data_IF_654694709916
#
_entry.id   IF_654694709916
#
_cell.length_a   1.000
_cell.length_b   1.000
_cell.length_c   1.000
_cell.angle_alpha   90.00
_cell.angle_beta   90.00
_cell.angle_gamma   90.00
#
_symmetry.space_group_name_H-M   'P 1'
#
loop_
_entity.id
_entity.type
_entity.pdbx_description
1 polymer ?
#
# COMPACT_ATOMS: atom_id res chain seq x y z
N UNK A 1 28.80 1.31 -64.10
CA UNK A 1 28.79 0.86 -62.80
C UNK A 1 28.30 1.25 -62.01
N UNK A 2 26.89 0.70 -61.62
CA UNK A 2 25.79 0.96 -60.73
C UNK A 2 25.88 0.61 -59.54
N UNK A 3 26.11 1.54 -58.58
CA UNK A 3 25.62 1.21 -56.81
C UNK A 3 24.51 1.54 -56.77
N UNK A 4 23.25 0.21 -56.03
CA UNK A 4 22.53 0.40 -55.56
C UNK A 4 22.74 0.12 -53.98
N UNK A 5 22.15 2.13 -53.47
CA UNK A 5 21.84 1.49 -52.02
C UNK A 5 20.79 0.80 -51.23
N UNK A 6 20.82 0.00 -50.43
CA UNK A 6 19.59 -0.13 -49.77
C UNK A 6 19.32 0.86 -48.88
N UNK A 7 18.19 1.33 -48.79
CA UNK A 7 17.79 1.87 -47.87
C UNK A 7 16.97 1.20 -46.59
N UNK A 8 17.06 0.43 -45.53
CA UNK A 8 16.60 -0.30 -44.97
C UNK A 8 15.84 0.50 -43.35
N UNK A 9 14.68 1.11 -44.17
CA UNK A 9 13.52 1.70 -43.46
C UNK A 9 13.14 0.34 -41.95
N UNK A 10 13.73 0.74 -40.40
CA UNK A 10 13.42 -0.33 -39.49
C UNK A 10 11.92 0.74 -39.22
N UNK A 11 10.81 0.23 -39.08
CA UNK A 11 9.95 0.22 -38.89
C UNK A 11 9.65 0.00 -37.34
N UNK A 12 10.30 0.57 -36.04
CA UNK A 12 9.78 0.31 -34.47
C UNK A 12 8.39 0.55 -34.49
N UNK A 13 7.39 -0.84 -34.58
CA UNK A 13 6.00 -1.51 -34.30
C UNK A 13 6.16 -1.40 -32.78
N UNK A 14 5.56 0.45 -32.49
CA UNK A 14 5.35 0.05 -30.95
C UNK A 14 4.35 -0.69 -30.90
N UNK A 15 3.92 -1.90 -30.18
CA UNK A 15 3.23 -2.50 -29.38
C UNK A 15 2.54 -2.14 -28.51
N UNK A 16 1.24 -1.14 -28.71
CA UNK A 16 0.66 -0.46 -27.36
C UNK A 16 -0.10 -1.42 -26.68
N UNK A 17 0.44 -2.19 -25.65
CA UNK A 17 -0.33 -2.89 -25.00
C UNK A 17 -1.39 -2.45 -23.90
N UNK A 18 -2.59 -2.10 -24.77
CA UNK A 18 -4.04 -2.15 -24.32
C UNK A 18 -4.50 -3.07 -22.56
N UNK A 19 -3.24 -2.56 -22.13
CA UNK A 19 -3.89 -3.61 -20.72
C UNK A 19 -5.46 -3.14 -20.33
N UNK A 20 -6.48 -4.44 -21.14
CA UNK A 20 -7.68 -4.58 -20.63
C UNK A 20 -8.07 -4.95 -19.07
N UNK A 21 -8.34 -3.58 -18.58
CA UNK A 21 -8.74 -3.36 -17.07
C UNK A 21 -9.34 -5.25 -16.82
N UNK A 22 -8.74 -5.90 -15.78
CA UNK A 22 -9.01 -7.42 -15.14
C UNK A 22 -10.42 -6.97 -14.62
N UNK A 23 -11.77 -7.53 -14.74
CA UNK A 23 -12.96 -7.45 -14.24
C UNK A 23 -12.33 -7.23 -12.80
N UNK A 24 -13.63 -6.34 -11.96
CA UNK A 24 -13.29 -6.28 -10.58
C UNK A 24 -13.83 -7.20 -10.20
N UNK A 25 -14.06 -8.21 -10.48
CA UNK A 25 -13.94 -9.57 -9.63
C UNK A 25 -12.60 -10.25 -9.25
N UNK A 26 -11.84 -10.18 -10.28
CA UNK A 26 -10.69 -10.54 -10.17
C UNK A 26 -9.79 -9.78 -8.95
N UNK A 27 -9.74 -8.71 -9.22
CA UNK A 27 -8.82 -7.55 -8.54
C UNK A 27 -9.34 -7.90 -7.07
N UNK A 28 -10.95 -8.39 -6.57
CA UNK A 28 -11.45 -8.99 -4.87
C UNK A 28 -10.25 -10.01 -4.77
N UNK A 29 -10.14 -11.03 -5.74
CA UNK A 29 -9.49 -12.09 -5.09
C UNK A 29 -8.10 -12.34 -5.12
N UNK A 30 -7.10 -11.02 -5.69
CA UNK A 30 -5.97 -11.17 -5.95
C UNK A 30 -5.36 -9.99 -4.54
N UNK A 31 -6.15 -8.86 -4.41
CA UNK A 31 -5.73 -8.01 -3.75
C UNK A 31 -6.79 -7.73 -2.25
N UNK A 32 -6.81 -9.32 -1.77
CA UNK A 32 -7.41 -9.45 -0.22
C UNK A 32 -7.44 -8.32 0.73
N UNK A 33 -6.23 -8.13 1.03
CA UNK A 33 -6.73 -7.51 2.91
C UNK A 33 -6.19 -5.95 2.12
N UNK A 34 -4.93 -5.62 1.16
CA UNK A 34 -4.87 -3.96 0.83
C UNK A 34 -6.06 -3.39 0.03
N UNK A 35 -6.48 -4.36 -0.68
CA UNK A 35 -8.05 -3.74 -1.64
C UNK A 35 -8.77 -3.57 -0.23
N UNK A 36 -9.17 -4.30 0.73
CA UNK A 36 -10.23 -4.59 1.39
C UNK A 36 -9.90 -3.28 2.54
N UNK A 37 -8.48 -3.10 2.90
CA UNK A 37 -8.02 -1.57 4.05
C UNK A 37 -8.07 -0.69 3.03
N UNK A 38 -7.74 -0.13 2.17
CA UNK A 38 -8.45 0.90 1.15
C UNK A 38 -9.94 1.76 0.70
N UNK A 39 -10.68 0.42 0.78
CA UNK A 39 -12.04 0.44 0.78
C UNK A 39 -12.67 1.02 2.11
N UNK A 40 -12.47 0.49 3.47
CA UNK A 40 -12.76 0.99 4.70
C UNK A 40 -11.98 2.30 4.99
N UNK A 41 -10.90 2.09 4.48
CA UNK A 41 -10.10 4.19 4.49
C UNK A 41 -11.21 5.03 3.95
N UNK A 42 -11.62 4.77 2.80
CA UNK A 42 -12.88 5.44 2.12
C UNK A 42 -14.67 5.86 2.57
N UNK A 43 -14.75 4.92 2.96
CA UNK A 43 -15.54 4.67 4.30
C UNK A 43 -15.31 5.38 5.65
N UNK A 44 -14.25 4.95 6.14
CA UNK A 44 -13.98 6.26 7.47
C UNK A 44 -14.07 7.74 6.84
N UNK A 45 -13.47 7.73 6.12
CA UNK A 45 -13.21 9.20 5.51
C UNK A 45 -14.81 9.60 5.11
N UNK A 46 -15.59 9.16 4.80
CA UNK A 46 -16.99 9.29 4.50
C UNK A 46 -18.15 9.63 5.52
N UNK A 47 -17.41 8.76 6.23
CA UNK A 47 -18.28 8.68 7.95
C UNK A 47 -17.89 9.77 8.98
N UNK A 48 -16.28 9.68 8.58
CA UNK A 48 -15.61 11.19 9.71
C UNK A 48 -16.35 12.46 9.38
N UNK A 49 -16.60 12.90 7.81
CA UNK A 49 -17.32 14.06 7.34
C UNK A 49 -16.15 14.69 6.57
N UNK A 50 -15.23 13.68 6.11
CA UNK A 50 -13.99 14.05 4.56
C UNK A 50 -14.79 13.58 3.37
N UNK A 51 -16.43 13.54 3.09
CA UNK A 51 -17.03 13.22 1.93
C UNK A 51 -16.62 13.64 0.80
N UNK A 52 -16.00 14.51 0.47
CA UNK A 52 -14.56 15.14 -1.33
C UNK A 52 -14.02 14.59 -1.02
N UNK A 53 -13.44 14.26 -0.26
CA UNK A 53 -12.11 13.25 -0.23
C UNK A 53 -12.32 11.77 -0.20
N UNK A 54 -13.42 11.35 0.23
CA UNK A 54 -14.03 10.07 -0.08
C UNK A 54 -14.53 9.77 -1.42
N UNK A 55 -15.04 10.74 -1.76
CA UNK A 55 -15.84 10.44 -3.39
C UNK A 55 -14.79 10.80 -4.43
N UNK A 56 -13.62 11.59 -4.09
CA UNK A 56 -12.68 11.29 -4.95
C UNK A 56 -11.72 10.50 -4.49
N UNK A 57 -11.56 9.74 -4.04
CA UNK A 57 -11.05 8.34 -4.08
C UNK A 57 -11.71 7.07 -4.68
N UNK A 58 -13.04 7.06 -4.04
CA UNK A 58 -13.80 6.75 -4.86
C UNK A 58 -14.02 6.36 -6.44
N UNK A 59 -13.63 7.63 -6.82
CA UNK A 59 -13.78 8.06 -8.40
C UNK A 59 -12.45 6.65 -9.05
N UNK A 60 -11.20 6.86 -8.33
CA UNK A 60 -10.11 6.35 -8.46
C UNK A 60 -9.81 5.27 -7.75
N UNK A 61 -10.89 4.19 -7.31
CA UNK A 61 -10.60 2.92 -6.65
C UNK A 61 -9.99 2.00 -7.37
N UNK A 62 -9.69 2.00 -8.38
CA UNK A 62 -9.01 0.52 -9.43
C UNK A 62 -7.73 1.25 -9.71
N UNK A 63 -7.42 2.94 -9.43
CA UNK A 63 -5.69 2.93 -9.62
C UNK A 63 -5.65 2.86 -8.76
N UNK A 64 -5.79 3.41 -7.13
CA UNK A 64 -5.30 3.11 -5.59
C UNK A 64 -4.98 1.54 -6.14
N UNK A 65 -6.44 0.79 -6.40
CA UNK A 65 -5.89 -0.82 -5.73
C UNK A 65 -5.00 -1.55 -6.12
N UNK A 66 -4.58 -1.25 -8.04
CA UNK A 66 -3.30 -1.64 -9.06
C UNK A 66 -2.58 -1.06 -8.53
N UNK A 67 -2.28 0.13 -7.61
CA UNK A 67 -0.88 0.71 -7.06
C UNK A 67 -0.78 0.00 -5.65
N UNK A 68 -1.57 -0.73 -4.87
CA UNK A 68 -1.25 -1.80 -3.46
C UNK A 68 -0.83 -3.29 -4.46
N UNK A 69 -1.53 -3.42 -5.68
CA UNK A 69 -0.95 -4.74 -6.03
C UNK A 69 0.45 -4.97 -6.87
N UNK A 70 0.96 -3.51 -7.28
CA UNK A 70 1.86 -3.82 -8.25
C UNK A 70 2.79 -3.61 -7.62
N UNK A 71 2.83 -3.27 -6.24
CA UNK A 71 4.25 -2.59 -5.34
C UNK A 71 4.55 -4.33 -4.73
N UNK A 72 3.39 -5.25 -4.23
CA UNK A 72 3.60 -6.43 -3.95
C UNK A 72 4.37 -7.33 -4.80
N UNK A 73 4.66 -7.23 -6.28
CA UNK A 73 5.18 -8.13 -6.70
C UNK A 73 6.85 -8.47 -7.37
N UNK A 74 7.34 -9.31 -6.88
CA UNK A 74 8.39 -9.14 -7.46
C UNK A 74 9.44 -8.43 -6.24
N UNK A 75 10.77 -8.17 -6.71
CA UNK A 75 11.85 -7.74 -5.95
C UNK A 75 11.41 -6.33 -5.48
N UNK A 76 10.09 -5.90 -5.52
CA UNK A 76 9.71 -4.88 -5.03
C UNK A 76 9.15 -4.98 -3.21
N UNK A 77 9.04 -6.23 -2.99
CA UNK A 77 8.89 -6.38 -1.85
C UNK A 77 9.81 -6.65 -0.57
N UNK A 78 10.83 -6.88 -1.45
CA UNK A 78 12.67 -6.30 -0.38
C UNK A 78 12.36 -4.72 0.15
N UNK A 79 11.56 -3.83 -0.29
CA UNK A 79 11.75 -2.56 0.24
C UNK A 79 9.85 -2.51 1.21
N UNK A 80 9.38 -3.68 1.34
CA UNK A 80 8.60 -3.91 2.51
C UNK A 80 8.43 -3.92 4.11
N UNK A 81 9.74 -3.04 4.58
CA UNK A 81 10.21 -3.29 5.74
C UNK A 81 10.86 -2.60 6.49
N UNK A 82 10.65 -2.17 8.04
CA UNK A 82 11.38 -0.58 8.40
C UNK A 82 11.15 -1.51 9.63
N UNK A 83 12.74 -1.58 10.83
CA UNK A 83 12.77 -1.90 11.85
C UNK A 83 12.78 -0.33 12.78
N UNK A 84 11.68 0.07 13.27
CA UNK A 84 11.61 1.18 14.15
C UNK A 84 12.65 1.74 15.44
N UNK A 85 13.63 0.57 15.67
CA UNK A 85 14.60 0.80 16.85
C UNK A 85 15.88 0.60 15.97
N UNK A 86 15.99 0.48 14.91
CA UNK A 86 17.17 0.79 14.18
C UNK A 86 17.46 1.45 13.15
N UNK A 87 15.82 1.90 12.37
CA UNK A 87 15.49 2.53 11.18
C UNK A 87 16.12 1.80 10.38
N UNK A 88 16.30 0.94 10.02
CA UNK A 88 16.95 -0.03 9.18
C UNK A 88 15.64 -0.84 8.12
N UNK A 89 15.74 -1.00 7.27
CA UNK A 89 15.07 -2.07 5.85
C UNK A 89 16.21 -3.18 6.35
N UNK A 90 15.44 -4.10 5.41
CA UNK A 90 16.17 -5.26 4.92
C UNK A 90 17.67 -4.76 4.03
N UNK A 91 18.44 -5.33 4.59
CA UNK A 91 20.08 -5.92 3.77
C UNK A 91 20.56 -4.48 3.32
N UNK A 92 20.72 -4.32 1.97
CA UNK A 92 21.24 -3.11 1.31
C UNK A 92 19.93 -1.96 0.39
N UNK A 93 18.57 -2.93 0.71
CA UNK A 93 17.57 -1.95 0.40
C UNK A 93 17.16 -0.90 1.12
N UNK A 94 16.44 -0.24 -0.37
CA UNK A 94 15.68 1.06 0.53
C UNK A 94 14.53 1.13 1.78
N UNK A 95 14.33 1.37 2.69
CA UNK A 95 13.34 0.85 3.88
C UNK A 95 12.00 1.41 3.41
N UNK A 96 10.59 0.55 4.02
CA UNK A 96 9.72 1.19 4.14
C UNK A 96 9.16 2.86 3.79
N UNK A 97 9.92 3.34 4.68
CA UNK A 97 9.66 5.18 5.01
C UNK A 97 10.17 5.36 3.67
N UNK A 98 11.27 5.15 3.48
CA UNK A 98 12.11 6.09 2.53
C UNK A 98 11.58 5.41 1.09
N UNK A 99 11.10 4.78 1.09
CA UNK A 99 9.99 4.10 -0.54
C UNK A 99 8.69 4.73 -0.26
N UNK A 100 7.93 4.76 0.35
CA UNK A 100 6.56 5.72 0.97
C UNK A 100 6.87 6.96 1.00
N UNK A 101 8.28 7.57 0.84
CA UNK A 101 8.26 9.13 0.85
C UNK A 101 8.25 9.12 -0.73
N UNK A 102 9.45 8.59 -1.47
CA UNK A 102 9.65 8.21 -2.27
C UNK A 102 8.18 8.38 -4.08
N UNK A 103 7.31 7.45 -2.91
CA UNK A 103 6.37 7.10 -4.19
C UNK A 103 4.43 8.36 -3.64
N UNK A 104 4.85 8.52 -2.63
CA UNK A 104 3.94 9.84 -2.32
C UNK A 104 4.59 11.29 -3.06
N UNK A 105 5.68 11.53 -3.23
CA UNK A 105 6.71 12.74 -3.78
C UNK A 105 6.17 12.40 -5.24
N UNK A 106 6.14 11.53 -5.84
CA UNK A 106 6.23 10.71 -6.94
C UNK A 106 4.61 11.21 -7.50
N UNK A 107 3.62 10.50 -6.46
CA UNK A 107 2.46 11.08 -6.82
C UNK A 107 1.58 12.59 -6.91
N UNK A 108 2.49 13.34 -6.31
CA UNK A 108 2.31 14.59 -6.03
C UNK A 108 2.60 15.28 -7.41
N UNK A 109 3.90 14.83 -7.56
CA UNK A 109 4.58 15.54 -9.21
C UNK A 109 4.02 14.91 -10.45
N UNK A 110 2.88 13.72 -10.04
CA UNK A 110 2.79 13.40 -11.38
C UNK A 110 0.93 14.52 -11.58
N UNK A 111 0.51 14.37 -10.16
CA UNK A 111 -0.92 15.12 -10.28
C UNK A 111 -0.99 16.40 -10.98
N UNK A 112 0.43 17.02 -10.39
CA UNK A 112 0.78 18.50 -10.86
C UNK A 112 0.85 18.13 -12.02
N UNK A 113 1.77 17.10 -12.75
CA UNK A 113 1.60 17.03 -14.44
C UNK A 113 0.22 16.39 -14.95
N UNK A 114 -0.83 16.65 -13.97
CA UNK A 114 -2.37 16.63 -14.76
C UNK A 114 -2.07 15.10 -15.12
N UNK A 115 -1.43 14.17 -14.83
CA UNK A 115 -1.26 12.58 -14.96
C UNK A 115 -2.35 11.98 -13.54
N UNK A 116 -3.31 12.32 -13.91
CA UNK A 116 -4.22 11.73 -12.53
C UNK A 116 -4.21 10.61 -12.11
N UNK A 117 -4.84 9.87 -12.81
CA UNK A 117 -4.49 7.91 -12.70
C UNK A 117 -3.08 7.23 -12.81
N UNK A 118 -2.32 7.85 -13.12
CA UNK A 118 -0.91 7.47 -12.29
C UNK A 118 -0.21 7.70 -11.11
N UNK A 119 -0.77 9.27 -10.91
CA UNK A 119 -0.84 9.52 -9.32
C UNK A 119 -1.45 8.91 -8.20
N UNK A 120 -2.47 8.42 -8.78
CA UNK A 120 -3.34 8.11 -7.53
C UNK A 120 -3.06 6.48 -7.61
N UNK A 121 -2.31 6.05 -8.78
CA UNK A 121 -1.48 4.10 -8.55
C UNK A 121 -0.21 4.56 -7.90
N UNK A 122 0.96 5.30 -8.26
CA UNK A 122 1.39 5.72 -7.27
C UNK A 122 1.32 6.23 -5.95
N UNK A 123 0.60 6.43 -5.29
CA UNK A 123 -0.54 6.73 -3.69
C UNK A 123 -0.82 5.30 -2.96
N UNK A 124 -1.05 4.94 -4.27
CA UNK A 124 -1.55 2.65 -3.85
C UNK A 124 -0.31 2.50 -3.53
N UNK A 125 0.56 2.49 -4.07
CA UNK A 125 2.26 1.92 -4.24
C UNK A 125 2.41 2.58 -2.54
N UNK A 126 2.26 3.78 -2.23
CA UNK A 126 2.85 4.17 -0.50
C UNK A 126 1.80 3.77 0.18
N UNK A 127 0.67 3.71 -0.09
CA UNK A 127 -0.87 3.59 0.85
C UNK A 127 -0.58 1.68 1.29
N UNK A 128 -0.16 1.07 0.67
CA UNK A 128 0.28 -0.29 0.54
C UNK A 128 1.50 -0.64 1.73
N UNK A 129 2.59 0.32 1.75
CA UNK A 129 3.85 0.09 2.55
C UNK A 129 3.16 0.69 4.08
N UNK A 130 2.62 1.89 3.96
CA UNK A 130 1.70 2.21 5.03
C UNK A 130 0.88 1.25 6.36
N UNK A 131 0.11 0.57 4.93
CA UNK A 131 -0.60 -1.23 5.78
C UNK A 131 0.52 -2.26 6.22
N UNK A 132 1.69 -2.09 5.64
CA UNK A 132 2.12 -2.97 5.77
C UNK A 132 3.29 -3.02 7.06
N UNK A 133 3.49 -1.85 7.24
CA UNK A 133 4.10 -1.50 8.69
C UNK A 133 2.96 -1.83 9.71
N UNK A 134 2.01 -2.12 9.33
CA UNK A 134 0.82 -2.78 10.66
C UNK A 134 0.95 -4.22 10.47
N UNK A 135 2.22 -4.73 10.25
CA UNK A 135 2.15 -6.33 10.29
C UNK A 135 3.78 -6.41 10.94
N UNK A 136 2.99 -7.32 12.37
CA UNK A 136 4.75 -7.41 13.66
C UNK A 136 6.14 -7.68 12.26
N UNK A 137 5.58 -8.99 11.27
CA UNK A 137 7.05 -9.28 10.29
C UNK A 137 7.52 -8.18 9.42
N UNK A 138 6.84 -7.26 8.87
CA UNK A 138 7.52 -6.23 8.20
C UNK A 138 8.03 -5.28 9.60
N UNK A 139 7.52 -4.88 10.42
CA UNK A 139 8.02 -4.14 11.26
C UNK A 139 9.11 -4.64 12.52
N UNK A 140 9.48 -5.83 11.91
CA UNK A 140 11.05 -6.65 12.65
C UNK A 140 11.67 -6.93 11.54
N UNK A 141 11.54 -6.55 10.44
CA UNK A 141 12.63 -7.22 8.99
C UNK A 141 12.60 -8.81 9.41
N UNK A 142 11.68 -9.41 9.46
CA UNK A 142 11.74 -10.93 9.43
C UNK A 142 10.46 -11.33 8.31
N UNK A 143 11.61 -12.00 7.50
CA UNK A 143 10.56 -13.05 6.19
C UNK A 143 10.32 -14.40 6.60
N UNK A 144 11.09 -14.91 7.65
CA UNK A 144 10.45 -16.25 7.79
C UNK A 144 9.77 -15.76 9.51
N UNK A 145 9.06 -17.44 9.78
CA UNK A 145 8.73 -16.99 11.14
C UNK A 145 7.19 -17.04 11.88
N UNK A 146 6.26 -17.84 10.71
CA UNK A 146 4.84 -17.07 11.18
C UNK A 146 4.46 -16.23 9.94
N UNK A 147 5.11 -15.56 9.12
CA UNK A 147 5.15 -14.38 8.09
C UNK A 147 3.29 -14.70 7.42
N UNK A 148 3.01 -15.62 6.58
CA UNK A 148 2.78 -15.97 5.75
C UNK A 148 0.95 -16.84 6.32
N UNK A 149 1.70 -17.02 7.86
CA UNK A 149 0.52 -18.17 8.41
C UNK A 149 -0.40 -17.35 9.17
N UNK A 150 -0.26 -15.91 9.62
CA UNK A 150 -0.59 -15.00 10.04
C UNK A 150 -1.73 -14.01 9.30
N UNK A 151 -0.52 -13.44 7.99
CA UNK A 151 -0.85 -12.74 6.82
C UNK A 151 -2.43 -13.34 5.96
N UNK A 152 -2.18 -15.31 6.55
CA UNK A 152 -3.42 -15.99 6.06
C UNK A 152 -4.23 -15.96 6.70
N UNK A 153 -4.26 -16.28 8.20
CA UNK A 153 -4.93 -15.83 8.62
C UNK A 153 -6.21 -14.88 8.86
N UNK A 154 -5.30 -13.91 8.82
CA UNK A 154 -5.97 -12.44 8.81
C UNK A 154 -6.86 -11.63 7.79
N UNK A 155 -6.66 -12.69 6.61
CA UNK A 155 -7.12 -12.30 5.24
C UNK A 155 -8.24 -13.11 5.20
N UNK A 156 -8.40 -14.02 5.71
CA UNK A 156 -9.58 -14.72 5.73
C UNK A 156 -10.23 -14.24 7.13
N UNK A 157 -10.36 -13.80 7.84
CA UNK A 157 -11.51 -12.90 8.87
C UNK A 157 -10.99 -11.41 8.98
N UNK A 158 -10.54 -10.63 7.80
CA UNK A 158 -10.48 -9.11 7.51
C UNK A 158 -12.00 -9.11 7.99
N UNK A 159 -13.30 -9.47 7.30
CA UNK A 159 -14.47 -8.82 7.70
C UNK A 159 -14.81 -8.41 9.21
N UNK A 160 -14.60 -9.70 10.47
CA UNK A 160 -14.71 -9.48 11.59
C UNK A 160 -13.89 -8.25 12.48
N UNK A 161 -13.26 -7.40 11.57
CA UNK A 161 -12.24 -6.61 11.87
C UNK A 161 -12.48 -5.16 10.99
N UNK A 162 -14.18 -4.91 10.17
CA UNK A 162 -13.78 -3.91 9.63
C UNK A 162 -14.16 -3.10 10.63
N UNK A 163 -13.64 -1.72 10.48
CA UNK A 163 -14.18 -0.24 10.37
C UNK A 163 -14.30 1.29 9.80
N UNK A 164 -15.98 1.48 10.37
CA UNK A 164 -16.49 2.70 9.45
C UNK A 164 -16.42 3.97 10.13
N UNK A 165 -15.74 4.39 10.90
CA UNK A 165 -14.92 5.56 11.40
C UNK A 165 -13.97 5.79 12.32
N UNK A 166 -13.29 6.58 12.81
CA UNK A 166 -12.46 6.91 13.59
C UNK A 166 -11.09 7.06 13.02
N UNK A 167 -10.69 7.32 12.01
CA UNK A 167 -9.41 7.31 11.41
C UNK A 167 -8.51 8.63 11.78
N UNK A 168 -7.44 8.03 11.65
CA UNK A 168 -6.05 9.12 12.53
C UNK A 168 -5.54 9.79 11.60
N UNK A 169 -5.24 11.06 11.77
CA UNK A 169 -5.52 12.26 10.79
C UNK A 169 -4.24 12.75 11.12
N UNK A 170 -3.51 13.18 12.57
CA UNK A 170 -2.62 14.00 12.49
C UNK A 170 -1.17 13.58 13.00
N UNK A 171 -0.85 12.29 12.64
CA UNK A 171 0.41 11.77 12.65
C UNK A 171 1.38 12.21 12.41
N UNK A 172 1.33 12.92 10.95
CA UNK A 172 2.16 13.58 10.68
C UNK A 172 2.23 14.39 9.12
N UNK A 173 2.68 15.70 9.14
CA UNK A 173 3.10 16.06 7.31
C UNK A 173 3.65 15.29 6.56
N UNK A 174 4.88 14.50 6.92
CA UNK A 174 5.44 13.59 6.14
C UNK A 174 5.41 12.06 6.03
N UNK A 175 5.58 11.27 5.30
CA UNK A 175 4.78 10.60 4.62
C UNK A 175 5.66 9.12 5.21
N UNK A 176 6.74 9.36 5.67
CA UNK A 176 7.69 8.52 6.24
C UNK A 176 7.19 8.40 7.36
N UNK A 177 6.84 9.19 8.07
CA UNK A 177 6.32 9.40 10.01
C UNK A 177 5.35 8.03 10.02
N UNK A 178 4.56 7.91 9.18
CA UNK A 178 3.25 7.04 9.32
C UNK A 178 3.81 5.88 9.22
N UNK A 179 4.43 5.41 7.99
CA UNK A 179 5.63 4.34 8.84
C UNK A 179 5.95 3.83 9.92
N UNK A 180 7.21 4.38 10.26
CA UNK A 180 7.59 4.93 11.94
C UNK A 180 6.46 4.46 12.83
N UNK A 181 4.99 5.03 12.89
CA UNK A 181 4.17 4.94 13.78
C UNK A 181 3.59 3.66 13.78
N UNK A 182 3.11 3.45 12.41
CA UNK A 182 2.54 2.22 12.34
C UNK A 182 3.45 0.96 12.58
N UNK A 183 5.08 0.48 12.45
CA UNK A 183 6.01 0.18 12.51
C UNK A 183 6.27 -0.01 14.07
N UNK A 184 6.17 0.86 14.80
CA UNK A 184 6.50 0.65 16.71
C UNK A 184 5.15 -0.02 16.95
N UNK A 185 4.16 0.38 17.01
CA UNK A 185 3.05 -0.14 17.26
C UNK A 185 2.79 -1.82 16.57
N UNK A 186 3.12 -2.04 15.46
CA UNK A 186 3.30 -3.49 15.22
C UNK A 186 4.22 -4.05 15.67
N UNK A 187 5.33 -4.00 16.12
CA UNK A 187 6.74 -4.19 16.55
C UNK A 187 6.38 -4.81 18.10
N UNK A 188 5.92 -4.59 18.87
CA UNK A 188 4.79 -4.56 20.01
C UNK A 188 3.99 -6.26 20.44
N UNK A 189 3.85 -6.19 18.68
CA UNK A 189 2.63 -7.50 18.90
C UNK A 189 3.77 -8.70 18.21
N UNK A 190 4.67 -8.32 17.96
CA UNK A 190 5.79 -9.43 17.65
C UNK A 190 5.61 -11.02 17.58
N UNK A 191 5.39 -11.13 19.24
CA UNK A 191 5.17 -12.17 19.94
C UNK A 191 3.82 -12.91 19.94
N UNK A 192 3.01 -12.41 19.27
CA UNK A 192 1.68 -13.00 19.43
C UNK A 192 1.70 -13.39 17.68
N UNK A 193 2.22 -12.99 17.36
CA UNK A 193 2.50 -13.69 15.39
C UNK A 193 3.24 -14.73 15.25
N UNK A 194 4.66 -14.80 16.22
CA UNK A 194 5.33 -16.25 15.93
C UNK A 194 4.84 -17.97 16.32
N UNK A 195 4.32 -17.51 17.48
CA UNK A 195 3.49 -19.14 17.96
C UNK A 195 2.62 -20.02 17.24
N UNK A 196 2.20 -19.26 16.49
CA UNK A 196 0.47 -20.18 15.43
C UNK A 196 -0.40 -20.25 16.03
N UNK A 197 -0.40 -19.67 17.57
CA UNK A 197 -1.83 -19.43 18.38
C UNK A 197 -2.67 -19.09 17.68
N UNK A 198 -4.10 -19.07 17.09
CA UNK A 198 -5.10 -18.38 16.96
C UNK A 198 -5.93 -17.66 18.00
N UNK A 199 -5.52 -17.71 19.43
CA UNK A 199 -6.12 -16.71 20.31
C UNK A 199 -4.97 -15.68 20.23
N UNK A 200 -3.76 -15.37 20.38
CA UNK A 200 -2.99 -15.00 19.72
C UNK A 200 -2.73 -14.04 18.41
N UNK A 201 -3.44 -14.89 17.27
CA UNK A 201 -3.76 -13.81 15.84
C UNK A 201 -4.64 -13.25 16.34
N UNK A 202 -5.90 -13.10 16.47
CA UNK A 202 -6.88 -12.49 17.25
C UNK A 202 -6.74 -11.54 17.77
N UNK A 203 -5.57 -11.51 19.04
CA UNK A 203 -5.10 -10.62 19.63
C UNK A 203 -4.34 -9.74 19.15
N UNK A 204 -3.53 -9.95 18.23
CA UNK A 204 -3.14 -9.00 17.31
C UNK A 204 -3.97 -8.27 16.24
N UNK A 205 -4.44 -8.92 15.58
CA UNK A 205 -4.72 -8.49 14.30
C UNK A 205 -6.51 -7.27 14.93
N UNK A 206 -6.63 -7.78 16.18
CA UNK A 206 -7.43 -6.97 16.43
C UNK A 206 -6.99 -5.36 17.18
N UNK A 207 -5.81 -5.53 17.17
CA UNK A 207 -5.29 -4.17 17.11
C UNK A 207 -4.77 -3.97 15.63
N UNK A 208 -4.42 -4.32 14.84
CA UNK A 208 -3.57 -3.57 14.35
C UNK A 208 -4.18 -3.82 12.57
N UNK A 209 -5.10 -4.22 12.22
CA UNK A 209 -6.20 -4.13 11.32
C UNK A 209 -7.08 -3.22 11.38
N UNK A 210 -7.93 -3.10 12.30
CA UNK A 210 -8.08 -1.15 12.23
C UNK A 210 -6.72 -0.46 12.27
N UNK A 211 -5.90 -0.37 12.89
CA UNK A 211 -5.09 0.79 12.76
C UNK A 211 -4.32 1.09 11.56
N UNK A 212 -4.50 -0.51 10.45
CA UNK A 212 -4.29 0.07 9.51
C UNK A 212 -5.22 0.46 8.31
N UNK A 213 -6.14 0.14 8.70
CA UNK A 213 -7.80 0.99 8.27
C UNK A 213 -7.85 2.77 8.54
N UNK A 214 -7.57 2.98 9.73
CA UNK A 214 -7.31 4.63 10.44
C UNK A 214 -6.27 4.58 9.79
N UNK A 215 -5.32 4.71 10.01
CA UNK A 215 -4.36 5.35 9.42
C UNK A 215 -3.84 5.37 7.86
N UNK A 216 -4.61 4.54 7.54
CA UNK A 216 -5.32 4.54 5.79
C UNK A 216 -5.54 5.96 5.53
N UNK A 217 -6.83 6.03 6.18
CA UNK A 217 -8.13 6.71 6.03
C UNK A 217 -7.18 8.35 6.11
N UNK A 218 -5.97 8.11 7.10
CA UNK A 218 -5.22 9.33 7.39
C UNK A 218 -4.73 9.80 6.35
N UNK A 219 -4.16 8.74 5.74
CA UNK A 219 -2.55 8.74 4.62
C UNK A 219 -3.17 9.25 3.27
N UNK A 220 -4.47 8.70 3.28
CA UNK A 220 -5.17 9.62 1.72
C UNK A 220 -5.77 11.01 2.20
N UNK A 221 -6.33 11.44 3.32
CA UNK A 221 -6.33 12.92 3.33
C UNK A 221 -5.37 13.27 3.30
N UNK A 222 -4.13 13.13 4.15
CA UNK A 222 -2.65 13.97 4.02
C UNK A 222 -2.54 14.20 2.39
N UNK A 223 -2.75 13.41 1.72
CA UNK A 223 -2.55 13.33 0.19
C UNK A 223 -3.27 14.44 -0.90
N UNK A 224 -4.48 13.89 -0.59
CA UNK A 224 -5.56 15.25 -1.27
C UNK A 224 -5.69 16.31 -0.30
N UNK A 225 -5.09 17.10 0.90
CA UNK A 225 -4.99 18.27 1.25
C UNK A 225 -4.09 19.02 0.57
N UNK A 226 -3.31 18.34 -0.20
CA UNK A 226 -1.88 18.38 -0.87
C UNK A 226 -1.45 18.82 -2.47
N UNK A 227 -3.19 18.39 -2.71
CA UNK A 227 -2.92 18.20 -4.42
C UNK A 227 -4.00 19.37 -5.04
#
# INVERSE_FOLDING_TARGET
MSLFMFNRSVSATVKYFTASSPPAQRVREFGGTHAFINEQGREILFNDGYRKAANFYKMFASQLDAGVLWIDRGLKSACHHYDPDTGSGMWFWPNAAEKCSDFFSKAQNLWQSKKHARSIFFLGAATHLVQDLCVPHHAACRLFGGHVNYESWAEKRKLDYKMDRGGIYDISGHPEDWIVDNARLAKEHLCLVDNNSTEDYHRATKALLPRAQFTTAGFLLLFYKRI
#
